data_IF_181208775993
#
_entry.id   IF_181208775993
#
_cell.length_a   1.000
_cell.length_b   1.000
_cell.length_c   1.000
_cell.angle_alpha   90.00
_cell.angle_beta   90.00
_cell.angle_gamma   90.00
#
_symmetry.space_group_name_H-M   'P 1'
#
loop_
_entity.id
_entity.type
_entity.pdbx_description
1 polymer ?
#
# COMPACT_ATOMS: atom_id res chain seq x y z
N UNK A 1 -2.23 1.99 -14.65
CA UNK A 1 -2.77 1.36 -15.33
C UNK A 1 -4.22 1.59 -15.18
N UNK A 2 -5.28 1.53 -16.33
CA UNK A 2 -6.86 1.99 -15.62
C UNK A 2 -7.30 0.26 -16.43
N UNK A 3 -8.18 -0.28 -15.46
CA UNK A 3 -8.98 -1.70 -16.11
C UNK A 3 -10.38 -1.45 -17.04
N UNK A 4 -10.85 -2.63 -17.70
CA UNK A 4 -11.65 -2.30 -18.31
C UNK A 4 -13.09 -1.94 -18.00
N UNK A 5 -13.33 -1.58 -16.62
CA UNK A 5 -14.32 -1.19 -15.82
C UNK A 5 -13.87 0.54 -15.26
N UNK A 6 -12.97 0.69 -15.54
CA UNK A 6 -12.39 2.08 -15.29
C UNK A 6 -11.81 2.71 -13.86
N UNK A 7 -11.65 1.17 -13.74
CA UNK A 7 -10.73 1.56 -11.97
C UNK A 7 -9.38 1.04 -12.17
N UNK A 8 -8.52 2.19 -11.20
CA UNK A 8 -6.93 1.74 -11.13
C UNK A 8 -7.02 0.68 -10.12
N UNK A 9 -6.04 -0.72 -10.66
CA UNK A 9 -5.91 -1.13 -9.28
C UNK A 9 -4.66 -0.93 -8.77
N UNK A 10 -4.78 -1.13 -7.69
CA UNK A 10 -3.49 -1.02 -6.34
C UNK A 10 -3.46 -1.66 -5.19
N UNK A 11 -2.88 -2.07 -4.82
CA UNK A 11 -2.47 -2.84 -3.69
C UNK A 11 -2.20 -1.89 -2.20
N UNK A 12 -2.71 -2.38 -0.89
CA UNK A 12 -2.20 -1.11 0.19
C UNK A 12 -2.06 -2.75 1.02
N UNK A 13 -0.97 -2.14 2.18
CA UNK A 13 -0.45 -3.04 2.85
C UNK A 13 -0.31 -2.29 4.45
N UNK A 14 -1.22 -3.35 5.04
CA UNK A 14 -0.61 -3.09 6.64
C UNK A 14 0.55 -3.81 7.34
N UNK A 15 1.12 -3.07 8.10
CA UNK A 15 2.55 -3.83 8.48
C UNK A 15 2.43 -3.57 9.90
N UNK A 16 2.36 -5.12 10.32
CA UNK A 16 2.62 -4.77 12.19
C UNK A 16 3.54 -5.66 12.61
N UNK A 17 3.94 -4.97 14.04
CA UNK A 17 5.18 -5.70 14.95
C UNK A 17 4.20 -6.80 15.48
N UNK A 18 5.02 -7.80 15.55
CA UNK A 18 4.73 -8.86 17.00
C UNK A 18 3.72 -8.67 17.60
N UNK A 19 3.81 -7.67 18.23
CA UNK A 19 3.01 -6.56 19.31
C UNK A 19 1.73 -6.44 18.88
N UNK A 20 1.59 -6.52 17.99
CA UNK A 20 0.52 -5.90 17.19
C UNK A 20 -0.27 -4.70 17.16
N UNK A 21 0.95 -3.73 17.23
CA UNK A 21 1.63 -2.44 16.83
C UNK A 21 1.60 -2.48 15.32
N UNK A 22 1.08 -1.02 14.61
CA UNK A 22 0.98 -0.76 12.91
C UNK A 22 1.72 0.04 12.88
N UNK A 23 2.41 0.16 11.62
CA UNK A 23 3.06 1.13 11.16
C UNK A 23 2.55 1.96 9.94
N UNK A 24 2.69 3.16 10.28
CA UNK A 24 2.39 4.07 8.74
C UNK A 24 4.05 4.91 8.27
N UNK A 25 3.38 5.15 6.80
CA UNK A 25 4.43 5.47 6.30
C UNK A 25 3.82 7.10 5.75
N UNK A 26 4.98 7.97 5.84
CA UNK A 26 5.04 8.90 5.40
C UNK A 26 4.59 9.41 4.39
N UNK A 27 3.63 10.59 4.23
CA UNK A 27 3.14 10.88 2.42
C UNK A 27 4.10 12.12 2.33
N UNK A 28 4.55 11.60 0.98
CA UNK A 28 5.90 12.06 0.16
C UNK A 28 5.51 14.10 -0.17
N UNK A 29 4.77 14.11 -0.49
CA UNK A 29 4.18 14.94 -0.86
C UNK A 29 2.78 16.28 -0.13
N UNK A 30 2.49 15.56 1.12
CA UNK A 30 1.63 15.91 1.53
C UNK A 30 1.30 15.68 3.07
N UNK A 31 0.91 16.68 3.86
CA UNK A 31 0.76 16.42 5.23
C UNK A 31 -0.04 15.06 5.78
N UNK A 32 0.77 14.36 6.40
CA UNK A 32 -0.11 12.89 6.91
C UNK A 32 0.65 12.16 6.61
N UNK A 33 -0.10 10.73 7.24
CA UNK A 33 0.88 9.72 7.17
C UNK A 33 -0.21 8.45 6.80
N UNK A 34 0.09 7.71 6.10
CA UNK A 34 -0.67 6.42 5.20
C UNK A 34 -0.33 5.29 5.28
N UNK A 35 -1.26 4.03 5.12
CA UNK A 35 -0.27 3.17 4.57
C UNK A 35 0.46 2.64 3.22
N UNK A 36 1.52 1.98 3.64
CA UNK A 36 2.28 1.80 2.51
C UNK A 36 1.08 1.13 1.30
N UNK A 37 0.98 2.35 0.14
CA UNK A 37 0.49 1.30 -0.77
C UNK A 37 1.01 1.93 -2.32
N UNK A 38 0.42 1.27 -3.83
CA UNK A 38 0.45 1.34 -4.65
C UNK A 38 -0.19 1.02 -6.28
N UNK A 39 0.42 1.33 -7.00
CA UNK A 39 -0.33 0.93 -8.27
C UNK A 39 0.15 -0.54 -8.62
N UNK A 40 -0.43 -0.89 -9.58
CA UNK A 40 -0.58 -2.09 -10.09
C UNK A 40 0.17 -1.74 -11.15
N UNK A 41 1.54 -2.75 -11.86
CA UNK A 41 1.36 -2.69 -13.13
C UNK A 41 1.07 -3.98 -13.86
N UNK A 42 0.59 -4.23 -15.35
CA UNK A 42 -0.71 -4.62 -15.67
C UNK A 42 -0.10 -6.23 -16.14
N UNK A 43 1.33 -6.27 -15.57
CA UNK A 43 1.88 -8.10 -15.98
C UNK A 43 1.66 -8.38 -14.29
N UNK A 44 1.42 -7.68 -13.08
CA UNK A 44 1.67 -8.17 -11.93
C UNK A 44 0.22 -9.14 -11.32
N UNK A 45 0.15 -9.74 -10.63
CA UNK A 45 -0.61 -10.17 -9.81
C UNK A 45 -0.49 -8.96 -8.17
N UNK A 46 -1.42 -9.08 -7.50
CA UNK A 46 -1.93 -8.81 -6.41
C UNK A 46 -0.71 -8.53 -5.43
N UNK A 47 -0.11 -9.87 -5.16
CA UNK A 47 1.00 -10.28 -4.24
C UNK A 47 1.93 -9.95 -5.01
N UNK A 48 1.98 -10.06 -6.23
CA UNK A 48 3.86 -9.86 -6.75
C UNK A 48 3.60 -8.23 -7.13
N UNK A 49 3.15 -6.74 -6.98
CA UNK A 49 2.67 -5.86 -6.68
C UNK A 49 3.05 -5.35 -5.06
N UNK A 50 2.18 -6.72 -4.01
CA UNK A 50 2.75 -5.95 -2.88
C UNK A 50 3.86 -6.36 -2.29
N UNK A 51 4.58 -6.73 -3.11
CA UNK A 51 6.22 -7.07 -3.03
C UNK A 51 7.03 -6.00 -3.11
N UNK A 52 6.35 -5.60 -4.09
CA UNK A 52 7.52 -4.67 -5.11
C UNK A 52 6.98 -3.30 -4.31
N UNK A 53 6.46 -2.46 -4.02
CA UNK A 53 5.42 -1.76 -3.09
C UNK A 53 6.34 -1.75 -1.83
N UNK A 54 6.19 -2.99 -1.16
CA UNK A 54 6.72 -3.01 0.27
C UNK A 54 8.19 -2.58 0.11
N UNK A 55 9.25 -3.52 -0.88
CA UNK A 55 10.78 -3.01 -0.81
C UNK A 55 10.25 -1.39 -1.61
N UNK A 56 9.92 -1.18 -2.67
CA UNK A 56 10.14 0.34 -2.58
C UNK A 56 9.66 1.46 -1.97
N UNK A 57 8.87 1.21 -0.64
CA UNK A 57 8.35 2.02 0.39
C UNK A 57 8.96 1.91 1.66
N UNK A 58 9.03 0.52 2.49
CA UNK A 58 10.03 0.52 3.76
C UNK A 58 11.52 -0.62 3.19
N UNK A 59 11.56 -0.92 2.07
CA UNK A 59 13.03 -1.28 1.83
C UNK A 59 12.99 -3.25 2.18
N UNK A 60 11.89 -3.34 2.69
CA UNK A 60 11.94 -4.80 3.23
C UNK A 60 11.67 -5.71 2.04
N UNK A 61 12.28 -7.07 2.28
CA UNK A 61 11.54 -8.07 1.16
C UNK A 61 10.99 -9.42 1.73
N UNK A 62 10.61 -9.82 1.08
CA UNK A 62 9.84 -11.10 1.19
C UNK A 62 9.85 -11.75 2.62
N UNK A 63 11.54 -11.92 2.50
CA UNK A 63 11.97 -12.67 3.73
C UNK A 63 11.60 -11.88 4.92
N UNK A 64 11.43 -10.87 5.11
CA UNK A 64 11.42 -9.38 6.61
C UNK A 64 9.99 -9.45 6.68
N UNK A 65 8.97 -10.38 6.20
CA UNK A 65 7.69 -10.61 6.51
C UNK A 65 6.73 -11.94 6.70
N UNK A 66 6.13 -12.25 7.24
CA UNK A 66 4.90 -13.23 7.06
C UNK A 66 3.60 -12.36 7.13
N UNK A 67 3.00 -12.81 5.51
CA UNK A 67 1.70 -12.60 5.04
C UNK A 67 0.41 -13.36 5.99
N UNK A 68 -0.25 -12.21 6.61
CA UNK A 68 -1.41 -13.17 7.38
C UNK A 68 -2.57 -13.12 6.60
N UNK A 69 -2.85 -12.26 5.81
CA UNK A 69 -4.11 -12.83 5.24
C UNK A 69 -3.97 -10.90 3.84
N UNK A 70 -5.46 -11.28 3.63
CA UNK A 70 -5.39 -10.48 2.26
C UNK A 70 -6.85 -10.05 2.20
N UNK A 71 -7.52 -9.05 1.53
CA UNK A 71 -8.92 -8.95 1.52
C UNK A 71 -9.30 -10.29 -0.17
N UNK A 72 -10.47 -10.86 0.30
CA UNK A 72 -10.91 -11.73 -0.39
C UNK A 72 -10.76 -11.27 -2.06
N UNK A 73 -11.01 -9.99 -2.42
CA UNK A 73 -11.35 -9.44 -3.42
C UNK A 73 -11.04 -7.84 -4.08
N UNK A 74 -11.31 -6.99 -4.57
CA UNK A 74 -11.26 -6.20 -5.33
C UNK A 74 -12.16 -5.22 -4.15
N UNK A 75 -11.68 -4.21 -3.29
CA UNK A 75 -12.54 -3.34 -2.87
C UNK A 75 -12.56 -1.95 -3.38
N UNK A 76 -13.50 -1.34 -4.49
CA UNK A 76 -13.65 -0.60 -5.09
C UNK A 76 -14.00 1.11 -4.33
N UNK A 77 -13.50 1.89 -4.67
CA UNK A 77 -13.28 3.55 -4.74
C UNK A 77 -13.61 4.19 -5.50
N UNK A 78 -15.05 5.04 -5.59
CA UNK A 78 -15.47 5.84 -6.80
C UNK A 78 -14.77 6.66 -6.40
N UNK A 79 -14.23 7.62 -7.67
CA UNK A 79 -13.90 9.19 -7.33
C UNK A 79 -14.98 10.33 -7.42
N UNK A 80 -15.38 10.68 -6.54
CA UNK A 80 -16.59 12.04 -6.56
C UNK A 80 -16.34 12.88 -8.23
N UNK A 81 -18.00 12.72 -8.98
CA UNK A 81 -18.23 13.20 -10.17
C UNK A 81 -17.26 14.26 -10.83
N UNK A 82 -16.76 15.40 -9.77
CA UNK A 82 -15.77 16.18 -10.18
C UNK A 82 -14.55 15.71 -10.01
N UNK A 83 -14.08 15.06 -9.61
CA UNK A 83 -12.61 14.56 -9.98
C UNK A 83 -12.37 13.83 -11.21
N UNK A 84 -13.56 13.14 -11.91
CA UNK A 84 -13.27 12.47 -12.94
C UNK A 84 -13.12 13.39 -14.20
N UNK A 85 -11.80 12.88 -14.88
CA UNK A 85 -11.43 13.79 -16.19
C UNK A 85 -11.98 12.84 -17.62
N UNK A 86 -12.88 13.20 -17.26
CA UNK A 86 -13.82 12.94 -18.83
C UNK A 86 -12.89 12.87 -20.34
N UNK A 87 -12.21 14.30 -20.49
CA UNK A 87 -11.23 14.45 -21.47
C UNK A 87 -9.97 13.80 -22.05
N UNK A 88 -10.01 12.74 -20.61
CA UNK A 88 -9.19 11.86 -21.01
C UNK A 88 -9.00 10.48 -21.57
N UNK A 89 -8.42 9.96 -22.81
CA UNK A 89 -8.48 9.27 -23.53
C UNK A 89 -8.85 7.92 -22.79
N UNK A 90 -8.31 7.52 -21.30
CA UNK A 90 -8.84 6.57 -20.62
C UNK A 90 -9.92 7.56 -18.98
N UNK A 91 -10.86 6.94 -19.18
CA UNK A 91 -11.58 7.36 -17.94
C UNK A 91 -11.60 6.92 -16.98
N UNK A 92 -10.67 7.30 -15.95
CA UNK A 92 -10.79 6.69 -14.49
C UNK A 92 -11.65 6.91 -13.59
N UNK A 93 -12.87 6.08 -13.04
CA UNK A 93 -14.16 6.61 -12.21
C UNK A 93 -13.39 6.33 -10.63
N UNK A 94 -12.35 5.70 -10.50
CA UNK A 94 -12.08 5.29 -9.13
C UNK A 94 -10.79 4.48 -9.01
N UNK A 95 -10.79 4.07 -7.93
CA UNK A 95 -9.68 2.99 -7.69
C UNK A 95 -9.92 1.27 -7.11
N UNK A 96 -9.39 0.16 -7.32
CA UNK A 96 -10.07 -1.10 -7.02
C UNK A 96 -8.78 -1.38 -6.15
N UNK A 97 -8.95 -1.98 -4.96
CA UNK A 97 -7.34 -2.31 -4.25
C UNK A 97 -7.63 -3.95 -3.21
N UNK A 98 -6.48 -4.50 -3.19
CA UNK A 98 -6.72 -5.22 -2.48
C UNK A 98 -5.29 -4.99 -1.08
N UNK A 99 -5.86 -5.10 0.08
CA UNK A 99 -5.19 -5.12 1.16
C UNK A 99 -4.60 -6.22 1.42
N UNK A 100 -3.57 -6.13 2.00
CA UNK A 100 -2.85 -7.05 2.68
C UNK A 100 -2.39 -7.04 4.05
N UNK A 101 -2.51 -7.91 4.87
CA UNK A 101 -1.97 -7.77 6.38
C UNK A 101 -0.68 -8.91 6.40
N UNK A 102 0.71 -7.96 6.58
CA UNK A 102 1.79 -8.13 6.96
C UNK A 102 2.45 -8.16 8.49
N UNK A 103 3.01 -9.57 9.01
CA UNK A 103 4.04 -9.05 10.33
C UNK A 103 5.53 -9.35 9.92
N UNK A 104 5.49 -7.92 10.31
CA UNK A 104 7.31 -7.85 10.30
C UNK A 104 7.82 -8.64 10.94
N UNK A 105 9.11 -9.78 10.85
CA UNK A 105 9.62 -10.43 11.21
C UNK A 105 11.24 -10.22 10.79
N UNK A 106 11.58 -9.39 10.53
CA UNK A 106 13.04 -8.74 10.35
C UNK A 106 13.45 -7.64 11.94
N UNK A 107 14.42 -6.93 11.54
CA UNK A 107 15.18 -5.73 12.62
C UNK A 107 14.92 -5.00 11.92
N UNK A 108 14.26 -3.98 13.00
CA UNK A 108 14.43 -2.20 12.50
C UNK A 108 15.66 -1.74 11.78
N UNK A 109 16.47 -2.56 11.72
CA UNK A 109 17.59 -1.71 10.77
C UNK A 109 17.34 -2.29 9.38
N UNK A 110 16.33 -3.27 8.96
CA UNK A 110 15.64 -3.45 7.75
C UNK A 110 14.96 -2.57 7.07
N UNK A 111 14.47 -1.51 7.81
CA UNK A 111 13.72 -0.88 7.54
C UNK A 111 14.68 0.63 6.79
N UNK A 112 13.99 0.68 5.74
CA UNK A 112 14.30 2.20 4.68
C UNK A 112 13.63 3.16 4.61
N UNK A 113 12.82 3.22 5.38
CA UNK A 113 11.81 4.67 4.87
C UNK A 113 11.42 4.89 6.80
N UNK A 114 11.22 5.86 6.67
CA UNK A 114 10.15 6.57 7.54
C UNK A 114 8.78 5.89 7.40
N UNK A 115 8.60 5.27 9.31
CA UNK A 115 7.48 4.54 9.33
C UNK A 115 7.06 4.92 11.00
N UNK A 116 5.72 5.13 10.69
CA UNK A 116 5.51 5.51 12.61
C UNK A 116 4.89 4.30 13.17
N UNK A 117 4.71 4.28 13.67
CA UNK A 117 4.50 3.31 15.38
C UNK A 117 3.09 4.08 15.84
N UNK A 118 1.93 3.41 15.36
CA UNK A 118 0.33 3.90 15.80
C UNK A 118 -0.36 4.07 17.04
N UNK A 119 0.63 3.19 17.67
CA UNK A 119 0.45 2.95 19.26
C UNK A 119 1.34 3.97 20.02
N UNK A 120 2.63 3.87 19.59
CA UNK A 120 3.57 5.57 20.75
C UNK A 120 3.74 6.43 19.63
N UNK A 121 3.62 6.71 18.25
CA UNK A 121 3.55 8.28 17.80
C UNK A 121 5.11 8.21 17.11
N UNK A 122 6.01 7.55 18.05
CA UNK A 122 7.50 7.33 17.29
C UNK A 122 7.62 6.79 15.97
N UNK A 123 8.57 7.59 15.13
CA UNK A 123 9.39 7.31 14.46
C UNK A 123 9.95 6.25 14.05
N UNK A 124 10.10 5.34 13.07
CA UNK A 124 11.36 4.65 12.60
C UNK A 124 12.29 5.04 11.84
N UNK A 125 13.48 5.81 11.75
CA UNK A 125 14.05 6.11 10.92
C UNK A 125 15.04 5.10 10.83
N UNK A 126 15.37 5.12 9.47
CA UNK A 126 16.81 3.92 9.16
C UNK A 126 17.21 5.06 7.60
#
# INVERSE_FOLDING_TARGET
MIDPDGYRPNVAIVLMRPDGRVFWARRVRRDGWQFPQGGMNSDETPTEAMYRELREETGLLPDHVDVLGSTPGWLRYRLPPRAVRHHDRLVCIGQKQVWFLLQFTGDESDLKMDLIDLTTGASTNT
#
